data_IF_422947992548
#
_entry.id   IF_422947992548
#
_cell.length_a   1.000
_cell.length_b   1.000
_cell.length_c   1.000
_cell.angle_alpha   90.00
_cell.angle_beta   90.00
_cell.angle_gamma   90.00
#
_symmetry.space_group_name_H-M   'P 1'
#
loop_
_entity.id
_entity.type
_entity.pdbx_description
1 polymer ?
#
# COMPACT_ATOMS: atom_id res chain seq x y z
N UNK A 1 -4.54 2.11 -10.23
CA UNK A 1 -3.33 1.82 -10.79
C UNK A 1 -3.96 0.54 -11.70
N UNK A 2 -2.99 -0.81 -12.31
CA UNK A 2 -3.06 -1.84 -13.02
C UNK A 2 -2.26 -2.67 -11.79
N UNK A 3 -2.96 -3.40 -11.48
CA UNK A 3 -2.18 -4.75 -10.37
C UNK A 3 -2.44 -6.14 -11.11
N UNK A 4 -1.24 -6.63 -11.37
CA UNK A 4 -1.50 -8.53 -11.93
C UNK A 4 -0.47 -9.22 -10.90
N UNK A 5 -0.96 -10.36 -10.46
CA UNK A 5 -0.58 -11.34 -10.00
C UNK A 5 -0.58 -12.47 -10.17
N UNK A 6 0.80 -12.86 -10.64
CA UNK A 6 0.73 -14.65 -11.32
C UNK A 6 1.78 -15.33 -10.62
N UNK A 7 1.05 -16.19 -10.08
CA UNK A 7 1.16 -17.18 -9.72
C UNK A 7 1.89 -17.45 -8.27
N UNK A 8 1.10 -16.17 -7.14
CA UNK A 8 1.59 -15.51 -6.27
C UNK A 8 1.31 -16.85 -4.83
N UNK A 9 2.50 -17.45 -4.42
CA UNK A 9 3.07 -18.25 -2.91
C UNK A 9 2.97 -17.24 -2.15
N UNK A 10 2.94 -17.78 -0.90
CA UNK A 10 3.22 -17.11 0.18
C UNK A 10 3.51 -18.57 1.49
N UNK A 11 4.92 -18.97 2.31
CA UNK A 11 4.98 -19.96 2.84
C UNK A 11 5.56 -18.88 4.22
N UNK A 12 5.58 -18.72 4.96
CA UNK A 12 5.73 -17.97 6.34
C UNK A 12 7.18 -19.52 6.93
N UNK A 13 8.47 -18.97 7.38
CA UNK A 13 9.34 -19.81 7.54
C UNK A 13 9.33 -20.59 8.70
N UNK A 14 8.28 -21.01 9.67
CA UNK A 14 8.13 -21.64 10.38
C UNK A 14 7.08 -22.46 10.37
N UNK A 15 6.32 -22.49 8.93
CA UNK A 15 5.53 -23.16 8.32
C UNK A 15 5.48 -24.11 7.33
N UNK A 16 4.60 -25.19 7.56
CA UNK A 16 4.66 -26.29 6.22
C UNK A 16 4.28 -26.21 5.24
N UNK A 17 3.09 -25.70 5.31
CA UNK A 17 1.89 -25.38 4.64
C UNK A 17 1.72 -23.59 4.15
N UNK A 18 1.75 -23.45 2.81
CA UNK A 18 1.60 -22.59 2.08
C UNK A 18 0.29 -21.54 2.60
N UNK A 19 0.31 -20.26 2.94
CA UNK A 19 -0.95 -19.53 3.70
C UNK A 19 -1.46 -18.96 2.17
N UNK A 20 -0.70 -18.79 0.69
CA UNK A 20 -1.05 -18.43 -0.29
C UNK A 20 -0.63 -19.51 -1.18
N UNK A 21 -1.75 -19.78 -2.06
CA UNK A 21 -1.23 -20.52 -2.82
C UNK A 21 -1.28 -20.66 -4.69
N UNK A 22 -0.88 -20.20 -5.45
CA UNK A 22 -0.75 -20.08 -7.01
C UNK A 22 -1.61 -18.69 -7.36
N UNK A 23 -1.80 -18.02 -6.02
CA UNK A 23 -2.99 -16.51 -6.51
C UNK A 23 -2.82 -16.20 -7.88
N UNK A 24 -3.38 -16.09 -8.46
CA UNK A 24 -3.69 -15.18 -9.90
C UNK A 24 -5.08 -14.65 -10.12
N UNK A 25 -4.45 -13.00 -10.62
CA UNK A 25 -5.32 -12.02 -9.95
C UNK A 25 -4.92 -11.17 -11.05
N UNK A 26 -6.25 -10.56 -11.88
CA UNK A 26 -5.57 -9.15 -12.47
C UNK A 26 -6.30 -8.46 -11.97
N UNK A 27 -6.26 -6.92 -11.41
CA UNK A 27 -6.95 -5.72 -11.09
C UNK A 27 -6.77 -4.49 -12.87
N UNK A 28 -7.96 -4.08 -13.18
CA UNK A 28 -7.65 -2.88 -14.56
C UNK A 28 -7.12 -1.57 -13.44
N UNK A 29 -7.09 -0.75 -14.31
CA UNK A 29 -6.93 0.57 -13.52
C UNK A 29 -8.19 1.17 -13.62
N UNK A 30 -8.67 1.79 -12.25
CA UNK A 30 -9.76 2.45 -11.29
C UNK A 30 -10.78 1.24 -11.52
N UNK A 31 -10.22 0.46 -11.04
CA UNK A 31 -11.40 -1.12 -10.52
C UNK A 31 -11.29 -0.60 -8.87
N UNK A 32 -12.62 -0.47 -8.37
CA UNK A 32 -12.92 -1.24 -7.23
C UNK A 32 -13.07 -2.64 -6.77
N UNK A 33 -11.95 -3.20 -6.35
CA UNK A 33 -12.03 -4.77 -5.66
C UNK A 33 -12.03 -4.98 -4.42
N UNK A 34 -12.16 -5.95 -4.07
CA UNK A 34 -12.41 -6.04 -2.59
C UNK A 34 -12.22 -7.47 -2.42
N UNK A 35 -11.57 -8.16 -1.39
CA UNK A 35 -10.88 -9.47 -1.45
C UNK A 35 -12.07 -9.65 0.20
N UNK A 36 -12.59 -10.86 0.06
CA UNK A 36 -13.79 -11.21 1.59
C UNK A 36 -13.49 -13.26 1.53
N UNK A 37 -13.19 -13.21 2.45
CA UNK A 37 -12.71 -14.50 3.20
C UNK A 37 -12.71 -14.83 4.76
N UNK A 38 -12.55 -15.80 5.68
CA UNK A 38 -12.70 -15.61 6.67
C UNK A 38 -10.79 -15.63 7.65
N UNK A 39 -11.12 -15.03 8.56
CA UNK A 39 -10.29 -14.16 9.59
C UNK A 39 -8.57 -15.51 9.28
N UNK A 40 -7.82 -14.95 9.13
CA UNK A 40 -6.25 -15.69 8.97
C UNK A 40 -6.06 -16.67 7.42
N UNK A 41 -6.84 -16.07 6.75
CA UNK A 41 -6.61 -16.72 5.11
C UNK A 41 -5.81 -16.08 4.46
N UNK A 42 -4.84 -15.44 4.88
CA UNK A 42 -3.80 -14.81 4.45
C UNK A 42 -4.30 -13.26 3.75
N UNK A 43 -5.33 -12.44 3.58
CA UNK A 43 -6.16 -11.38 3.31
C UNK A 43 -5.00 -10.15 2.96
N UNK A 44 -4.71 -9.65 4.49
CA UNK A 44 -4.13 -9.14 4.86
C UNK A 44 -2.12 -8.99 4.31
N UNK A 45 -2.06 -10.39 4.34
CA UNK A 45 -0.73 -10.63 3.28
C UNK A 45 -0.90 -10.85 1.90
N UNK A 46 -1.55 -10.36 1.18
CA UNK A 46 -1.84 -10.46 0.00
C UNK A 46 -2.32 -8.60 -0.44
N UNK A 47 -2.52 -8.48 0.89
CA UNK A 47 -2.99 -7.16 0.15
C UNK A 47 -1.22 -6.48 0.74
N UNK A 48 -0.47 -6.81 1.84
CA UNK A 48 0.72 -6.24 1.75
C UNK A 48 1.68 -6.79 0.53
N UNK A 49 1.44 -7.78 0.01
CA UNK A 49 2.21 -8.11 -1.28
C UNK A 49 2.43 -7.54 -2.45
N UNK A 50 0.83 -7.09 -2.48
CA UNK A 50 0.31 -5.72 -3.66
C UNK A 50 0.75 -4.58 -3.44
N UNK A 51 1.08 -4.22 -1.83
CA UNK A 51 1.66 -2.94 -1.55
C UNK A 51 3.11 -2.86 -1.47
N UNK A 52 3.92 -4.09 -2.22
CA UNK A 52 5.24 -4.59 -1.64
C UNK A 52 5.80 -4.00 -0.59
N UNK A 53 5.03 -4.35 0.62
CA UNK A 53 5.54 -4.05 1.69
C UNK A 53 5.95 -5.86 2.47
N UNK A 54 5.64 -6.91 1.63
CA UNK A 54 5.80 -8.13 1.54
C UNK A 54 6.62 -8.84 0.05
N UNK A 55 7.65 -9.52 0.00
CA UNK A 55 7.81 -10.35 -0.97
C UNK A 55 6.91 -11.55 -0.71
N UNK A 56 6.43 -12.15 -2.16
CA UNK A 56 5.69 -13.38 -1.95
C UNK A 56 7.13 -14.16 -1.71
N UNK A 57 6.64 -15.59 -1.41
CA UNK A 57 8.10 -16.73 -1.46
C UNK A 57 8.23 -17.05 -3.01
N UNK A 58 7.07 -16.84 -3.74
CA UNK A 58 7.21 -17.67 -5.36
C UNK A 58 6.20 -16.35 -6.06
N UNK A 59 6.37 -16.34 -7.36
CA UNK A 59 5.58 -16.05 -8.01
C UNK A 59 5.91 -14.22 -8.49
N UNK A 60 5.10 -13.66 -9.36
CA UNK A 60 5.63 -12.40 -9.75
C UNK A 60 4.37 -10.88 -9.57
N UNK A 61 4.62 -10.01 -9.02
CA UNK A 61 3.51 -8.88 -8.76
C UNK A 61 4.14 -7.88 -9.68
N UNK A 62 3.24 -7.87 -10.50
CA UNK A 62 3.60 -6.13 -11.96
C UNK A 62 2.00 -5.32 -11.18
N UNK A 63 2.94 -4.23 -10.99
CA UNK A 63 2.70 -2.58 -11.24
C UNK A 63 2.34 -1.98 -12.44
N UNK A 64 1.45 -1.35 -12.70
CA UNK A 64 1.41 -0.97 -14.28
C UNK A 64 2.40 -1.20 -15.12
N UNK A 65 2.13 -3.07 -15.13
CA UNK A 65 3.11 -3.79 -16.34
C UNK A 65 4.67 -4.20 -15.63
N UNK A 66 5.12 -3.29 -14.58
CA UNK A 66 6.27 -3.79 -13.98
C UNK A 66 6.18 -4.26 -13.20
N UNK A 67 7.53 -5.37 -13.12
CA UNK A 67 7.49 -6.32 -12.23
C UNK A 67 8.44 -5.93 -10.63
N UNK A 68 7.71 -5.65 -9.76
CA UNK A 68 8.20 -4.95 -8.28
C UNK A 68 9.38 -6.30 -7.32
N UNK A 69 10.03 -6.88 -8.12
CA UNK A 69 10.70 -7.82 -7.64
C UNK A 69 12.11 -7.44 -8.18
N UNK A 70 12.02 -5.90 -9.55
CA UNK A 70 12.85 -6.21 -10.19
C UNK A 70 13.08 -4.53 -10.52
N UNK A 71 12.31 -3.94 -10.12
CA UNK A 71 12.08 -2.47 -10.11
C UNK A 71 13.05 -2.10 -8.75
N UNK A 72 14.01 -1.02 -9.05
CA UNK A 72 14.82 -0.57 -7.81
C UNK A 72 15.00 1.28 -8.34
N UNK A 73 15.02 1.50 -7.08
CA UNK A 73 16.14 3.08 -6.41
C UNK A 73 14.64 3.80 -7.22
N UNK A 74 14.64 4.90 -7.86
CA UNK A 74 14.18 6.24 -7.77
C UNK A 74 12.39 5.53 -8.32
N UNK A 75 12.51 3.98 -9.66
CA UNK A 75 11.37 3.37 -10.06
C UNK A 75 10.66 2.95 -9.04
N UNK A 76 11.34 2.17 -7.77
CA UNK A 76 10.46 1.79 -6.85
C UNK A 76 9.82 2.64 -5.66
N UNK A 77 10.28 4.09 -5.97
CA UNK A 77 10.08 4.80 -5.34
C UNK A 77 8.76 5.63 -5.75
N UNK A 78 8.92 5.62 -7.55
CA UNK A 78 7.58 6.64 -7.93
C UNK A 78 5.92 5.53 -7.68
N UNK A 79 6.69 4.26 -7.46
CA UNK A 79 5.45 3.19 -7.75
C UNK A 79 4.64 3.27 -5.93
N UNK A 80 5.68 3.32 -4.66
CA UNK A 80 5.77 3.32 -3.72
C UNK A 80 4.24 4.66 -3.88
N UNK A 81 4.80 5.66 -4.08
CA UNK A 81 4.21 6.87 -3.97
C UNK A 81 3.07 7.39 -4.48
N UNK A 82 2.70 6.49 -5.48
CA UNK A 82 1.52 6.16 -6.10
C UNK A 82 0.58 5.02 -5.34
N UNK A 83 0.76 4.77 -4.08
CA UNK A 83 0.13 3.45 -3.15
C UNK A 83 0.15 3.81 -1.99
N UNK A 84 -1.59 4.30 -1.33
CA UNK A 84 -1.78 4.50 -0.21
C UNK A 84 -2.17 3.20 0.43
N UNK A 85 -1.30 2.79 1.83
CA UNK A 85 -1.73 1.82 2.70
C UNK A 85 -3.00 2.03 3.67
N UNK A 86 -4.02 1.50 4.04
CA UNK A 86 -4.73 1.80 5.45
C UNK A 86 -4.85 1.15 6.36
N UNK A 87 -3.90 0.98 7.58
CA UNK A 87 -3.87 -0.46 8.31
C UNK A 87 -5.51 -0.87 9.23
N UNK A 88 -5.39 -2.13 9.67
CA UNK A 88 -6.65 -2.31 9.98
C UNK A 88 -6.47 -1.60 11.59
N UNK A 89 -5.01 -1.78 12.33
CA UNK A 89 -5.03 -0.80 13.59
C UNK A 89 -4.24 0.07 13.34
N UNK A 90 -4.50 1.60 14.06
CA UNK A 90 -4.20 3.12 14.00
C UNK A 90 -2.28 2.24 13.40
N UNK A 91 -1.94 2.82 12.21
CA UNK A 91 -0.38 3.23 12.31
C UNK A 91 0.13 4.64 12.11
N UNK A 92 -0.58 5.71 12.88
CA UNK A 92 -0.33 7.42 13.15
C UNK A 92 1.03 7.53 14.34
N UNK A 93 1.40 8.29 14.11
CA UNK A 93 2.81 8.74 14.95
C UNK A 93 1.44 9.23 15.91
N UNK A 94 1.97 8.62 16.91
CA UNK A 94 0.96 8.99 18.67
C UNK A 94 1.81 10.85 19.15
N UNK A 95 3.35 10.88 18.69
CA UNK A 95 3.65 12.15 18.90
C UNK A 95 3.22 13.37 18.10
N UNK A 96 2.31 12.99 16.70
CA UNK A 96 2.04 13.84 15.77
C UNK A 96 0.48 14.21 15.93
N UNK A 97 -0.01 15.64 15.80
CA UNK A 97 -0.83 15.54 15.63
C UNK A 97 -1.84 15.07 14.11
N UNK A 98 -3.63 15.27 14.29
CA UNK A 98 -3.54 14.53 12.46
C UNK A 98 -3.19 15.18 11.41
N UNK A 99 -3.19 16.58 11.16
CA UNK A 99 -2.42 17.22 10.85
C UNK A 99 -0.86 17.23 10.41
N UNK A 100 -0.30 16.88 11.27
CA UNK A 100 1.23 16.52 11.32
C UNK A 100 1.42 14.75 10.51
N UNK A 101 0.61 14.07 10.85
CA UNK A 101 0.59 13.02 10.37
C UNK A 101 0.55 12.70 8.90
N UNK A 102 -0.43 13.86 8.27
CA UNK A 102 -0.83 13.97 6.98
C UNK A 102 0.08 14.67 6.30
N UNK A 103 0.51 15.78 6.99
CA UNK A 103 1.57 16.43 6.33
C UNK A 103 3.37 15.62 6.38
N UNK A 104 3.52 14.94 7.15
CA UNK A 104 4.68 13.90 7.40
C UNK A 104 5.22 13.16 5.96
N UNK A 105 4.08 12.82 5.16
CA UNK A 105 4.36 11.80 3.81
C UNK A 105 5.06 12.80 2.71
N UNK A 106 3.99 13.99 2.56
CA UNK A 106 3.88 14.94 1.75
C UNK A 106 5.16 16.10 2.06
N UNK A 107 6.27 16.16 2.88
CA UNK A 107 6.95 16.40 3.15
C UNK A 107 8.50 15.43 2.81
N UNK A 108 8.77 14.54 3.06
CA UNK A 108 9.39 13.57 2.72
C UNK A 108 9.40 13.03 1.70
N UNK A 109 8.52 12.52 0.60
CA UNK A 109 7.99 12.03 -0.55
C UNK A 109 7.80 13.20 -2.06
N UNK A 110 7.77 14.33 -1.69
CA UNK A 110 7.21 15.59 -2.30
C UNK A 110 8.30 16.57 -2.27
N UNK A 111 8.00 17.58 -3.55
CA UNK A 111 8.70 19.07 -3.57
C UNK A 111 7.79 19.92 -3.53
N UNK A 112 6.68 19.88 -2.68
CA UNK A 112 5.90 20.74 -2.04
C UNK A 112 6.56 21.85 -1.10
N UNK A 113 6.64 23.17 -1.56
CA UNK A 113 6.36 24.16 -0.62
C UNK A 113 5.40 23.87 0.54
N UNK A 114 5.79 24.72 2.07
CA UNK A 114 5.43 24.34 3.24
C UNK A 114 3.81 24.75 2.76
N UNK A 115 3.68 25.95 2.32
CA UNK A 115 2.47 26.35 1.96
C UNK A 115 1.37 25.89 0.82
N UNK A 116 1.95 25.02 0.50
CA UNK A 116 0.47 23.97 -0.59
C UNK A 116 0.45 22.98 0.24
N UNK A 117 1.71 22.29 1.16
CA UNK A 117 1.30 21.20 2.44
C UNK A 117 0.31 21.45 3.26
N UNK A 118 0.00 23.04 3.60
CA UNK A 118 -0.79 23.58 4.67
C UNK A 118 -2.07 23.30 3.76
N UNK A 119 -1.79 23.75 3.02
CA UNK A 119 -3.06 23.68 2.17
C UNK A 119 -3.83 22.36 1.51
N UNK A 120 -3.07 21.33 1.51
CA UNK A 120 -3.46 19.94 1.27
C UNK A 120 -4.20 19.43 3.13
N UNK A 121 -3.12 19.64 3.90
CA UNK A 121 -3.65 19.24 5.14
C UNK A 121 -4.78 19.86 5.45
N UNK A 122 -5.23 20.92 5.13
CA UNK A 122 -6.54 21.47 5.24
C UNK A 122 -7.85 20.87 4.39
N UNK A 123 -7.33 20.51 3.18
CA UNK A 123 -8.54 20.19 1.97
C UNK A 123 -8.49 18.38 3.12
N UNK A 124 -7.60 18.00 3.37
CA UNK A 124 -7.90 16.54 4.06
C UNK A 124 -8.79 16.29 4.98
N UNK A 125 -8.32 17.33 6.19
CA UNK A 125 -8.79 17.38 7.49
C UNK A 125 -10.03 17.58 7.37
N UNK A 126 -10.72 18.78 6.22
CA UNK A 126 -11.80 19.32 6.01
C UNK A 126 -12.77 17.86 5.20
N UNK A 127 -12.21 16.76 4.13
CA UNK A 127 -12.84 15.85 3.68
C UNK A 127 -12.74 14.61 4.27
N UNK A 128 -12.52 14.99 5.21
CA UNK A 128 -12.66 13.35 6.41
C UNK A 128 -13.19 14.17 7.70
N UNK A 129 -13.76 15.36 7.30
CA UNK A 129 -14.84 15.87 8.54
C UNK A 129 -13.90 15.85 10.11
N UNK A 130 -12.55 16.77 10.47
CA UNK A 130 -11.80 16.59 11.19
C UNK A 130 -11.38 17.99 11.35
N UNK A 131 -11.51 19.20 10.93
CA UNK A 131 -10.83 20.49 10.70
C UNK A 131 -10.52 20.87 11.53
N UNK A 132 -10.48 20.32 13.30
CA UNK A 132 -9.74 20.65 14.46
C UNK A 132 -8.85 19.92 14.46
N UNK A 133 -7.96 18.67 14.20
CA UNK A 133 -7.53 17.73 14.53
C UNK A 133 -5.86 17.58 14.22
#
# INVERSE_FOLDING_TARGET
>A
MAIELIDIEMTFAEEESPLLSGINLQIPKGETFVIIGPSGYGKSVLLKIMAGVLQPTSGVVLIEGKDLNKVKGKEKQEISNKMGMLFQKNALFDSLTSGENIGFPLRENTQLTEMEIVERIRFFLEAVKIPHA
#
